data_IF_206778247276
#
_entry.id   IF_206778247276
#
_cell.length_a   1.000
_cell.length_b   1.000
_cell.length_c   1.000
_cell.angle_alpha   90.00
_cell.angle_beta   90.00
_cell.angle_gamma   90.00
#
_symmetry.space_group_name_H-M   'P 1'
#
loop_
_entity.id
_entity.type
_entity.pdbx_description
1 polymer ?
#
# COMPACT_ATOMS: atom_id res chain seq x y z
N UNK A 1 17.69 -30.73 1.21
CA UNK A 1 16.65 -30.25 2.61
C UNK A 1 16.24 -28.81 2.19
N UNK A 2 15.34 -28.06 3.05
CA UNK A 2 15.08 -27.10 3.27
C UNK A 2 14.41 -26.83 4.58
N UNK A 3 14.67 -26.33 5.60
CA UNK A 3 13.66 -26.14 6.51
C UNK A 3 12.95 -25.68 6.20
N UNK A 4 11.18 -25.59 6.69
CA UNK A 4 10.16 -25.01 6.81
C UNK A 4 10.01 -24.06 7.47
N UNK A 5 9.60 -22.85 7.39
CA UNK A 5 9.19 -21.72 8.58
C UNK A 5 8.20 -22.30 9.23
N UNK A 6 8.39 -23.04 10.27
CA UNK A 6 7.00 -23.47 11.08
C UNK A 6 6.43 -21.98 11.43
N UNK A 7 5.16 -21.72 11.45
CA UNK A 7 4.95 -20.50 12.32
C UNK A 7 4.75 -21.23 13.92
N UNK A 8 4.13 -19.65 14.61
CA UNK A 8 4.12 -19.51 15.94
C UNK A 8 3.16 -20.98 16.51
N UNK A 9 3.64 -21.40 17.52
CA UNK A 9 2.71 -22.55 18.28
C UNK A 9 1.20 -21.84 18.72
N UNK A 10 0.24 -22.57 18.52
CA UNK A 10 -0.85 -22.19 19.12
C UNK A 10 -0.67 -22.35 20.31
N UNK A 11 0.03 -22.53 21.36
CA UNK A 11 0.50 -22.30 22.85
C UNK A 11 1.19 -20.55 22.99
N UNK A 12 1.96 -20.30 22.11
CA UNK A 12 2.69 -18.73 21.69
C UNK A 12 1.59 -18.13 21.50
N UNK A 13 0.44 -17.85 20.71
CA UNK A 13 -0.69 -17.61 20.02
C UNK A 13 -1.47 -16.87 21.71
N UNK A 14 -1.56 -18.48 22.15
CA UNK A 14 -1.96 -17.99 23.55
C UNK A 14 -1.30 -16.76 24.49
N UNK A 15 -0.52 -16.94 24.53
CA UNK A 15 0.34 -16.26 25.53
C UNK A 15 0.40 -14.71 24.63
N UNK A 16 0.61 -14.38 23.79
CA UNK A 16 0.06 -13.40 23.44
C UNK A 16 -1.63 -12.73 23.42
N UNK A 17 -2.31 -13.43 23.54
CA UNK A 17 -3.70 -12.81 23.59
C UNK A 17 -3.89 -12.37 24.99
N UNK A 18 -3.19 -12.84 25.92
CA UNK A 18 -3.20 -12.20 27.35
C UNK A 18 -4.54 -12.84 28.35
N UNK A 19 -4.55 -12.19 29.86
CA UNK A 19 -5.90 -12.40 30.60
C UNK A 19 -7.41 -12.46 30.48
N UNK A 20 -7.84 -11.38 28.65
CA UNK A 20 -9.17 -10.51 29.14
C UNK A 20 -9.61 -11.07 27.98
N UNK A 21 -9.63 -12.17 27.61
CA UNK A 21 -10.30 -12.81 26.18
C UNK A 21 -11.78 -14.31 26.56
N UNK A 22 -11.83 -14.20 28.26
CA UNK A 22 -12.54 -15.21 28.45
C UNK A 22 -13.50 -14.66 28.94
N UNK A 23 -15.02 -13.85 28.24
CA UNK A 23 -16.35 -14.03 28.56
C UNK A 23 -17.13 -14.00 27.33
N UNK A 24 -17.42 -14.65 26.94
CA UNK A 24 -18.37 -14.78 25.96
C UNK A 24 -19.35 -15.97 25.95
N UNK A 25 -20.33 -16.23 27.05
CA UNK A 25 -22.05 -16.49 26.28
C UNK A 25 -23.10 -16.26 27.44
N UNK A 26 -24.22 -16.93 26.89
CA UNK A 26 -25.42 -16.76 27.92
C UNK A 26 -26.59 -15.06 28.22
N UNK A 27 -27.70 -14.84 28.00
CA UNK A 27 -28.59 -14.39 28.07
C UNK A 27 -28.87 -12.98 28.56
N UNK A 28 -29.28 -11.84 27.56
CA UNK A 28 -31.01 -11.22 27.66
C UNK A 28 -30.68 -10.30 29.00
N UNK A 29 -31.91 -9.39 28.71
CA UNK A 29 -32.07 -8.03 29.49
C UNK A 29 -31.09 -7.00 30.26
N UNK A 30 -30.98 -5.92 30.12
CA UNK A 30 -31.78 -4.75 30.42
C UNK A 30 -31.77 -3.65 29.47
N UNK A 31 -32.88 -2.75 29.57
CA UNK A 31 -32.72 -1.42 28.60
C UNK A 31 -32.63 -0.63 29.65
N UNK A 32 -31.26 -0.14 29.66
CA UNK A 32 -31.56 1.81 29.46
C UNK A 32 -30.26 2.63 28.78
N UNK A 33 -30.55 3.76 28.31
CA UNK A 33 -30.23 4.75 27.48
C UNK A 33 -29.11 5.02 28.36
N UNK A 34 -28.19 5.43 27.21
CA UNK A 34 -26.58 6.53 27.65
C UNK A 34 -27.01 7.70 27.57
N UNK A 35 -26.80 8.64 28.27
CA UNK A 35 -26.79 10.05 28.13
C UNK A 35 -26.01 10.78 26.95
N UNK A 36 -26.90 11.79 26.08
CA UNK A 36 -26.32 11.81 25.03
C UNK A 36 -25.74 13.66 25.15
N UNK A 37 -24.78 14.02 26.10
CA UNK A 37 -24.13 14.89 26.20
C UNK A 37 -23.40 15.92 24.86
N UNK A 38 -24.49 15.59 23.92
CA UNK A 38 -23.26 16.26 22.83
C UNK A 38 -23.60 18.09 22.76
N UNK A 39 -22.46 18.96 22.60
CA UNK A 39 -22.41 19.93 22.50
C UNK A 39 -22.62 20.64 21.89
N UNK A 40 -23.33 21.85 22.05
CA UNK A 40 -23.44 22.89 21.27
C UNK A 40 -23.58 23.02 20.16
N UNK A 41 -22.28 23.29 20.20
CA UNK A 41 -21.70 23.60 18.56
C UNK A 41 -21.30 22.23 17.86
N UNK A 42 -21.80 20.79 18.18
CA UNK A 42 -21.69 19.72 17.41
C UNK A 42 -23.12 19.80 16.90
N UNK A 43 -24.08 20.01 17.69
CA UNK A 43 -25.50 20.31 17.03
C UNK A 43 -25.88 21.37 15.75
N UNK A 44 -24.85 22.38 16.22
CA UNK A 44 -25.26 23.50 14.85
C UNK A 44 -24.42 22.81 14.01
N UNK A 45 -23.26 21.86 13.74
CA UNK A 45 -22.59 21.72 12.69
C UNK A 45 -23.10 20.52 11.94
N UNK A 46 -24.02 19.72 13.18
CA UNK A 46 -24.89 18.91 12.54
C UNK A 46 -26.27 19.57 11.58
N UNK A 47 -26.70 20.18 11.97
CA UNK A 47 -27.58 21.50 11.83
C UNK A 47 -27.45 21.66 10.19
N UNK A 48 -26.59 22.14 10.11
CA UNK A 48 -25.49 23.07 8.86
C UNK A 48 -25.15 21.97 7.79
N UNK A 49 -24.23 20.39 8.21
CA UNK A 49 -24.48 19.67 7.15
C UNK A 49 -25.65 19.08 6.52
N UNK A 50 -26.97 19.25 7.32
CA UNK A 50 -28.50 18.38 7.29
C UNK A 50 -29.00 19.12 6.18
N UNK A 51 -28.88 20.49 6.26
CA UNK A 51 -29.32 21.50 5.43
C UNK A 51 -28.44 21.60 3.90
N UNK A 52 -27.57 21.25 4.07
CA UNK A 52 -26.87 21.15 2.67
C UNK A 52 -27.16 19.83 2.14
N UNK A 53 -27.38 19.03 2.74
CA UNK A 53 -27.86 17.60 2.13
C UNK A 53 -28.90 17.88 1.62
N UNK A 54 -29.99 18.54 2.41
CA UNK A 54 -31.61 18.81 1.83
C UNK A 54 -31.66 19.77 0.73
N UNK A 55 -30.15 20.39 0.18
CA UNK A 55 -30.02 21.29 -0.88
C UNK A 55 -29.71 20.95 -1.93
N UNK A 56 -28.70 19.71 -2.10
CA UNK A 56 -28.42 18.72 -3.03
C UNK A 56 -29.37 17.47 -3.48
N UNK A 57 -30.31 16.78 -2.55
CA UNK A 57 -31.29 16.12 -2.84
C UNK A 57 -32.71 16.86 -2.82
N UNK A 58 -32.33 17.56 -4.25
CA UNK A 58 -34.17 17.69 -4.60
C UNK A 58 -34.04 18.00 -6.10
N UNK A 59 -33.65 16.68 -6.95
CA UNK A 59 -33.61 16.43 -7.82
C UNK A 59 -33.93 14.99 -8.45
N UNK A 60 -35.38 14.25 -8.59
CA UNK A 60 -35.30 12.66 -8.58
C UNK A 60 -36.55 12.81 -9.45
N UNK A 61 -36.24 12.64 -11.02
CA UNK A 61 -37.29 12.70 -11.91
C UNK A 61 -37.14 12.04 -13.24
N UNK A 62 -37.00 10.81 -13.71
CA UNK A 62 -36.53 10.44 -14.83
C UNK A 62 -35.81 10.63 -16.32
N UNK A 63 -35.51 10.04 -16.83
CA UNK A 63 -34.96 9.90 -18.45
C UNK A 63 -33.45 10.31 -19.23
N UNK A 64 -33.21 9.48 -20.35
CA UNK A 64 -32.21 9.26 -21.13
C UNK A 64 -30.80 8.82 -20.54
N UNK A 65 -30.27 7.90 -21.56
CA UNK A 65 -28.92 7.72 -21.53
C UNK A 65 -28.13 8.97 -23.02
N UNK A 66 -26.75 9.12 -22.25
CA UNK A 66 -26.19 9.13 -23.50
C UNK A 66 -24.75 9.30 -23.36
N UNK A 67 -22.81 8.58 -22.99
CA UNK A 67 -22.16 8.85 -23.05
C UNK A 67 -21.45 9.84 -24.05
N UNK A 68 -20.57 10.79 -23.65
CA UNK A 68 -19.38 11.39 -24.60
C UNK A 68 -18.46 12.34 -23.94
N UNK A 69 -17.54 11.83 -23.21
CA UNK A 69 -16.36 13.25 -23.01
C UNK A 69 -15.19 12.10 -22.93
N UNK A 70 -14.10 12.79 -24.29
CA UNK A 70 -12.88 11.89 -23.81
C UNK A 70 -11.84 12.24 -23.03
N UNK A 71 -11.64 11.55 -22.90
CA UNK A 71 -9.97 11.27 -21.73
C UNK A 71 -9.25 11.93 -22.57
N UNK A 72 -7.95 12.91 -21.95
CA UNK A 72 -7.54 13.83 -23.27
C UNK A 72 -5.82 13.34 -22.52
N UNK A 73 -5.11 13.18 -23.59
CA UNK A 73 -3.86 12.27 -23.57
C UNK A 73 -2.39 13.87 -23.02
N UNK A 74 -1.42 13.67 -22.22
CA UNK A 74 -0.30 14.21 -21.91
C UNK A 74 0.10 14.22 -23.44
N UNK A 75 0.75 15.58 -23.60
CA UNK A 75 1.75 15.95 -24.26
C UNK A 75 3.12 15.38 -24.16
N UNK A 76 4.16 14.99 -24.34
CA UNK A 76 5.37 14.90 -24.30
C UNK A 76 6.15 15.77 -25.33
N UNK A 77 6.94 16.05 -24.71
CA UNK A 77 8.41 16.82 -25.23
C UNK A 77 9.48 16.54 -25.19
N UNK A 78 10.42 15.76 -26.53
CA UNK A 78 11.94 15.40 -26.42
C UNK A 78 12.95 16.03 -26.07
N UNK A 79 14.28 15.98 -26.12
CA UNK A 79 15.61 16.49 -26.24
C UNK A 79 16.90 15.46 -25.49
N UNK A 80 17.93 15.07 -26.69
CA UNK A 80 19.12 14.46 -26.60
C UNK A 80 20.32 15.00 -27.63
N UNK A 81 21.20 14.08 -27.45
CA UNK A 81 22.16 14.17 -26.69
C UNK A 81 23.98 14.69 -26.55
N UNK A 82 23.97 14.21 -25.74
CA UNK A 82 25.81 13.78 -26.39
C UNK A 82 26.74 13.36 -25.37
N UNK A 83 27.93 12.71 -25.65
CA UNK A 83 29.49 11.98 -25.23
C UNK A 83 30.63 12.82 -25.19
N UNK A 84 31.47 12.02 -25.00
CA UNK A 84 32.25 11.14 -24.09
C UNK A 84 33.69 11.38 -23.52
N UNK A 85 33.94 10.68 -22.06
CA UNK A 85 35.13 10.16 -21.51
C UNK A 85 36.95 11.30 -21.93
N UNK A 86 37.74 11.03 -21.31
CA UNK A 86 38.45 9.84 -20.80
C UNK A 86 38.96 9.98 -19.30
N UNK A 87 40.83 9.37 -19.47
CA UNK A 87 40.56 9.23 -17.61
C UNK A 87 41.85 9.79 -17.77
N UNK A 88 43.23 9.25 -16.21
CA UNK A 88 43.04 7.93 -15.28
C UNK A 88 43.52 8.01 -14.48
N UNK A 89 45.01 7.70 -13.81
CA UNK A 89 44.90 7.01 -12.37
C UNK A 89 46.42 7.91 -11.45
N UNK A 90 47.18 6.77 -10.40
CA UNK A 90 46.68 6.03 -9.15
C UNK A 90 47.59 6.58 -8.21
N UNK A 91 47.07 6.33 -6.64
CA UNK A 91 48.01 5.63 -5.96
C UNK A 91 49.39 6.80 -4.89
N UNK A 92 50.27 5.89 -3.85
CA UNK A 92 49.00 5.42 -2.43
C UNK A 92 49.56 6.22 -1.04
N UNK A 93 49.21 5.80 0.08
CA UNK A 93 50.34 5.15 1.53
C UNK A 93 49.84 5.65 2.70
N UNK A 94 50.18 5.20 3.37
CA UNK A 94 49.98 4.72 5.12
C UNK A 94 50.24 5.62 6.20
N UNK A 95 49.41 5.82 7.45
CA UNK A 95 50.00 5.78 8.99
C UNK A 95 49.02 6.79 9.61
N UNK A 96 48.92 6.19 10.76
CA UNK A 96 48.87 5.35 11.75
C UNK A 96 49.05 6.61 13.29
N UNK A 97 48.98 5.62 14.33
CA UNK A 97 48.89 6.66 15.66
C UNK A 97 48.05 7.92 16.20
N UNK A 98 47.09 7.78 16.87
CA UNK A 98 47.32 7.58 18.32
C UNK A 98 48.29 8.25 19.17
N UNK A 99 47.79 9.19 19.87
CA UNK A 99 48.33 9.18 21.77
C UNK A 99 47.51 9.93 22.28
N UNK A 100 46.95 8.73 23.25
CA UNK A 100 46.02 9.75 24.64
C UNK A 100 47.31 9.64 25.22
N UNK A 101 47.47 10.78 26.11
CA UNK A 101 48.32 11.00 27.77
C UNK A 101 47.55 11.84 28.27
N UNK A 102 47.61 11.38 29.54
CA UNK A 102 47.33 11.85 30.69
C UNK A 102 48.36 12.27 31.80
N UNK A 103 48.38 13.90 32.23
CA UNK A 103 49.61 13.75 32.69
C UNK A 103 48.81 14.98 34.03
N UNK A 104 49.70 14.75 35.45
CA UNK A 104 48.90 15.01 36.39
C UNK A 104 50.05 15.35 37.55
N UNK A 105 49.85 16.34 38.30
CA UNK A 105 51.14 16.82 39.78
C UNK A 105 52.26 17.30 39.12
N UNK A 106 53.01 17.98 39.67
CA UNK A 106 53.08 18.52 41.07
C UNK A 106 54.48 19.33 41.93
N UNK A 107 53.98 20.53 42.54
CA UNK A 107 55.04 20.60 43.00
C UNK A 107 56.34 21.68 43.48
N UNK A 108 56.41 22.24 44.33
CA UNK A 108 57.95 23.05 44.82
C UNK A 108 58.08 24.13 43.72
N UNK A 109 58.36 25.72 44.25
CA UNK A 109 58.60 25.81 46.08
C UNK A 109 59.81 25.80 46.45
N UNK A 110 60.34 26.95 46.37
CA UNK A 110 61.77 27.77 47.47
C UNK A 110 61.49 28.70 47.68
N UNK A 111 61.77 29.04 48.97
CA UNK A 111 62.10 29.96 49.69
C UNK A 111 63.94 29.94 49.90
N UNK A 112 64.12 31.58 49.71
CA UNK A 112 65.49 31.68 50.46
C UNK A 112 65.92 32.90 51.64
N UNK A 113 66.65 32.75 52.77
CA UNK A 113 66.73 33.96 53.43
C UNK A 113 68.36 33.98 53.97
N UNK A 114 69.10 34.39 54.04
CA UNK A 114 70.45 34.58 54.51
C UNK A 114 70.37 36.50 55.05
N UNK A 115 70.91 36.43 56.17
CA UNK A 115 71.08 37.37 56.71
C UNK A 115 72.99 37.35 56.87
N UNK A 116 73.52 39.20 57.11
CA UNK A 116 74.80 39.04 56.81
C UNK A 116 75.09 40.45 56.86
N UNK A 117 75.93 40.86 58.21
CA UNK A 117 76.02 42.30 58.62
C UNK A 117 77.57 41.88 59.52
N UNK A 118 78.51 43.25 58.42
CA UNK A 118 79.18 43.43 59.00
C UNK A 118 79.57 44.69 58.78
N UNK A 119 80.73 45.93 59.08
CA UNK A 119 81.41 47.31 59.25
C UNK A 119 82.52 47.35 59.81
N UNK A 120 83.12 47.82 59.40
CA UNK A 120 83.67 49.05 59.84
C UNK A 120 84.51 50.24 58.83
N UNK A 121 83.95 51.35 59.09
CA UNK A 121 84.52 52.53 58.79
C UNK A 121 85.36 52.56 57.88
N UNK A 122 85.70 53.40 57.26
CA UNK A 122 86.69 54.72 56.55
C UNK A 122 85.83 56.07 56.16
N UNK A 123 86.94 56.75 56.34
CA UNK A 123 86.77 58.53 55.77
C UNK A 123 88.24 59.08 55.46
N UNK A 124 88.12 60.44 54.69
CA UNK A 124 87.63 60.72 54.67
C UNK A 124 88.06 61.26 52.39
N UNK A 125 87.31 61.23 51.41
CA UNK A 125 87.80 61.80 50.18
C UNK A 125 86.95 62.95 49.37
N UNK A 126 87.28 63.99 48.85
CA UNK A 126 86.19 65.73 48.71
C UNK A 126 86.15 65.32 47.54
N UNK A 127 84.87 65.89 46.86
CA UNK A 127 84.26 66.00 45.57
C UNK A 127 83.55 65.13 44.50
N UNK A 128 82.85 65.25 43.49
CA UNK A 128 82.21 64.66 42.60
C UNK A 128 80.89 63.59 42.47
N UNK A 129 80.80 63.50 43.85
CA UNK A 129 79.29 62.83 43.80
C UNK A 129 78.07 63.55 43.56
N UNK A 130 78.00 64.94 43.00
CA UNK A 130 77.70 65.42 41.83
C UNK A 130 77.83 65.25 40.35
N UNK A 131 79.04 64.52 40.14
CA UNK A 131 79.35 64.49 39.13
C UNK A 131 78.95 62.40 38.91
N UNK A 132 79.29 61.78 39.76
CA UNK A 132 78.51 60.40 39.79
C UNK A 132 77.36 60.79 39.58
N UNK A 133 76.08 61.32 40.44
CA UNK A 133 74.94 61.33 39.99
C UNK A 133 74.50 61.51 38.92
N UNK A 134 74.95 62.13 38.31
CA UNK A 134 74.83 62.74 36.83
C UNK A 134 75.03 61.64 35.68
N UNK A 135 76.49 60.42 36.35
CA UNK A 135 76.39 59.43 36.06
C UNK A 135 75.74 58.54 35.19
N UNK A 136 75.26 58.41 37.47
CA UNK A 136 73.90 57.36 37.15
C UNK A 136 72.46 57.69 36.47
N UNK A 137 72.43 59.18 36.51
CA UNK A 137 70.89 59.42 36.55
C UNK A 137 70.94 58.96 34.57
N UNK A 138 72.06 59.40 33.99
CA UNK A 138 72.59 59.07 32.42
C UNK A 138 72.30 57.66 32.31
N UNK A 139 73.00 56.61 33.23
CA UNK A 139 72.94 55.34 33.09
C UNK A 139 71.49 54.59 33.42
N UNK A 140 70.55 55.17 33.94
CA UNK A 140 69.33 54.96 34.11
C UNK A 140 68.47 55.25 33.01
N UNK A 141 68.67 56.38 32.68
CA UNK A 141 68.05 57.16 31.43
C UNK A 141 68.52 55.98 30.07
N UNK A 142 69.67 55.60 29.52
CA UNK A 142 69.93 54.98 29.06
C UNK A 142 69.61 53.31 29.06
N UNK A 143 69.25 52.69 30.53
CA UNK A 143 68.62 51.51 30.64
C UNK A 143 66.92 51.61 30.61
N UNK A 144 66.66 53.08 30.73
CA UNK A 144 65.02 53.03 30.61
C UNK A 144 64.98 53.12 29.15
N UNK A 145 65.62 53.35 28.25
CA UNK A 145 65.33 53.53 26.79
C UNK A 145 65.59 51.75 26.18
N UNK A 146 66.71 51.41 26.84
CA UNK A 146 66.85 50.03 26.08
C UNK A 146 65.31 49.42 26.85
N UNK A 147 65.02 49.41 28.25
CA UNK A 147 63.67 48.55 28.21
C UNK A 147 62.15 48.84 27.26
N UNK A 148 62.16 50.50 27.08
CA UNK A 148 61.26 50.57 26.06
C UNK A 148 61.45 50.37 24.80
N UNK A 149 63.00 50.22 24.35
CA UNK A 149 62.99 49.70 22.39
C UNK A 149 62.58 47.95 23.10
N UNK A 150 63.18 46.81 24.08
CA UNK A 150 63.11 45.75 24.22
C UNK A 150 61.04 45.48 24.22
N UNK A 151 60.42 46.62 24.72
CA UNK A 151 59.19 46.48 25.60
C UNK A 151 58.38 46.70 23.82
N UNK A 152 58.98 48.00 23.26
CA UNK A 152 58.60 47.83 21.39
C UNK A 152 58.46 46.62 20.67
N UNK A 153 59.47 46.27 20.68
CA UNK A 153 60.09 44.82 20.50
C UNK A 153 59.23 43.48 20.16
N UNK A 154 58.79 43.21 21.89
CA UNK A 154 57.75 42.43 22.09
C UNK A 154 56.26 42.49 21.66
N UNK A 155 56.50 43.80 21.62
CA UNK A 155 54.36 44.65 21.16
C UNK A 155 54.89 44.08 19.97
N UNK A 156 55.24 44.58 19.16
CA UNK A 156 55.09 44.11 17.32
C UNK A 156 55.47 42.41 17.34
N UNK A 157 56.43 41.77 18.17
CA UNK A 157 56.35 40.21 17.77
C UNK A 157 55.25 39.49 18.52
N UNK A 158 54.46 40.66 19.58
CA UNK A 158 52.82 39.46 19.84
C UNK A 158 52.13 39.91 19.35
N UNK A 159 51.93 41.12 18.38
CA UNK A 159 50.82 41.62 17.30
C UNK A 159 51.22 40.68 16.33
N UNK A 160 52.24 40.32 15.54
CA UNK A 160 52.60 39.72 15.19
C UNK A 160 52.40 38.40 15.20
N UNK A 161 52.33 37.34 16.09
CA UNK A 161 51.69 36.27 16.80
C UNK A 161 50.27 36.27 16.71
N UNK A 162 49.60 37.34 17.66
CA UNK A 162 48.17 37.40 17.21
C UNK A 162 47.50 37.50 16.07
N UNK A 163 47.73 37.88 14.89
CA UNK A 163 48.23 38.25 13.47
C UNK A 163 47.88 37.39 12.88
N UNK A 164 48.86 36.02 12.81
CA UNK A 164 48.70 35.09 12.71
C UNK A 164 48.12 34.06 13.18
N UNK A 165 47.46 33.58 14.36
CA UNK A 165 46.73 32.79 15.13
C UNK A 165 45.19 33.19 14.95
N UNK A 166 45.33 35.08 14.66
CA UNK A 166 44.14 34.92 14.20
C UNK A 166 43.12 34.53 12.65
N UNK A 167 44.14 34.68 11.69
CA UNK A 167 44.24 33.96 10.49
C UNK A 167 44.03 32.48 10.46
N UNK A 168 44.87 31.91 11.36
CA UNK A 168 44.47 30.16 11.88
C UNK A 168 43.15 30.39 12.06
N UNK A 169 42.69 30.78 12.85
CA UNK A 169 41.68 30.32 13.25
C UNK A 169 40.35 30.83 12.30
N UNK A 170 40.82 31.79 11.82
CA UNK A 170 39.66 32.16 10.74
C UNK A 170 39.30 31.36 9.19
N UNK A 171 40.90 30.93 8.98
CA UNK A 171 41.09 30.00 7.83
C UNK A 171 40.27 28.41 8.65
N UNK A 172 40.37 28.01 9.54
CA UNK A 172 40.02 26.30 10.20
C UNK A 172 38.96 26.61 10.71
N UNK A 173 38.05 27.73 10.47
CA UNK A 173 36.72 28.13 11.09
C UNK A 173 35.84 27.89 10.07
N UNK A 174 36.81 28.77 8.40
CA UNK A 174 36.37 28.49 7.35
C UNK A 174 36.00 27.17 6.45
N UNK A 175 37.12 26.54 6.65
CA UNK A 175 37.22 24.83 6.48
C UNK A 175 36.22 23.91 7.42
N UNK A 176 35.58 24.47 8.82
CA UNK A 176 34.56 23.60 9.50
C UNK A 176 33.53 24.20 8.96
N UNK A 177 32.88 25.18 8.70
CA UNK A 177 31.99 25.60 7.98
C UNK A 177 31.98 24.93 6.88
N UNK A 178 32.79 25.37 5.76
CA UNK A 178 32.32 24.40 4.57
C UNK A 178 32.17 22.84 4.67
N UNK A 179 32.82 22.48 5.24
CA UNK A 179 32.54 20.92 6.07
C UNK A 179 31.09 20.81 6.73
N UNK A 180 30.44 22.01 7.04
CA UNK A 180 29.43 21.79 8.00
C UNK A 180 27.84 21.70 6.75
N UNK A 181 28.54 22.59 6.09
CA UNK A 181 28.00 23.03 4.77
C UNK A 181 27.68 21.27 3.89
N UNK A 182 28.52 21.12 3.80
CA UNK A 182 28.55 19.59 2.95
C UNK A 182 28.02 18.72 3.95
N UNK A 183 28.25 18.28 4.68
CA UNK A 183 27.63 17.57 5.74
C UNK A 183 26.28 17.78 5.56
N UNK A 184 25.38 19.24 6.33
CA UNK A 184 23.82 19.17 5.85
C UNK A 184 23.53 19.00 3.86
N UNK A 185 24.47 19.15 3.66
CA UNK A 185 23.80 18.71 1.85
C UNK A 185 24.05 17.11 2.11
N UNK A 186 25.00 16.45 2.27
CA UNK A 186 24.87 15.00 2.44
C UNK A 186 23.59 14.41 3.54
N UNK A 187 22.99 15.16 4.10
CA UNK A 187 22.14 15.16 5.26
C UNK A 187 20.71 15.06 4.48
N UNK A 188 20.62 16.31 3.74
CA UNK A 188 19.24 16.51 2.88
C UNK A 188 19.26 15.81 1.68
N UNK A 189 19.92 15.13 1.14
CA UNK A 189 20.40 14.31 -0.09
C UNK A 189 20.03 12.69 0.28
N UNK A 190 20.59 12.65 1.75
CA UNK A 190 19.62 11.06 2.60
C UNK A 190 17.78 11.09 2.62
N UNK A 191 17.58 12.06 2.96
CA UNK A 191 16.21 12.35 3.64
C UNK A 191 15.71 12.74 2.62
N UNK A 192 15.76 13.05 1.30
CA UNK A 192 15.11 13.56 0.05
C UNK A 192 14.49 11.22 -0.49
N UNK A 193 15.75 10.66 0.00
CA UNK A 193 15.64 9.46 -0.59
C UNK A 193 14.67 8.62 0.29
N UNK A 194 15.06 9.22 1.63
CA UNK A 194 13.84 8.39 2.54
C UNK A 194 12.42 8.98 2.70
N UNK A 195 12.07 10.21 2.22
CA UNK A 195 10.55 10.37 1.52
C UNK A 195 10.25 10.23 0.73
N UNK A 196 10.92 9.77 -0.69
CA UNK A 196 10.76 9.07 -1.76
C UNK A 196 10.16 7.73 -1.47
N UNK A 197 10.90 7.17 -0.76
CA UNK A 197 10.96 5.63 -0.71
C UNK A 197 9.82 5.45 0.35
N UNK A 198 9.56 6.57 1.07
CA UNK A 198 7.65 6.62 1.68
C UNK A 198 7.05 7.33 1.01
N UNK A 199 6.78 7.57 0.17
CA UNK A 199 5.71 8.23 -0.86
C UNK A 199 5.08 6.84 -1.71
N UNK A 200 6.29 6.14 -2.24
CA UNK A 200 5.94 5.45 -3.13
C UNK A 200 5.49 4.17 -2.25
N UNK A 201 5.30 3.71 -0.91
CA UNK A 201 5.43 3.14 0.05
C UNK A 201 3.80 3.40 0.66
N UNK A 202 3.67 4.74 0.61
CA UNK A 202 2.47 5.31 0.84
C UNK A 202 1.12 4.73 -0.36
N UNK A 203 1.86 4.79 -1.95
CA UNK A 203 0.95 4.78 -3.39
C UNK A 203 0.88 3.37 -2.92
N UNK A 204 1.47 1.77 -3.09
CA UNK A 204 1.45 0.79 -2.83
C UNK A 204 0.56 0.65 -2.14
N UNK A 205 0.60 1.13 -0.76
CA UNK A 205 -0.33 0.56 0.44
C UNK A 205 -1.67 0.99 0.20
N UNK A 206 -2.07 2.45 -0.34
CA UNK A 206 -3.28 2.64 -1.22
C UNK A 206 -4.10 1.75 -2.10
N UNK A 207 -3.01 1.40 -3.10
CA UNK A 207 -3.59 0.48 -4.01
C UNK A 207 -3.80 -1.07 -3.58
N UNK A 208 -3.39 -1.84 -2.63
CA UNK A 208 -3.10 -2.76 -2.12
C UNK A 208 -4.42 -2.64 -1.13
N UNK A 209 -4.74 -1.64 -0.77
CA UNK A 209 -6.42 -1.37 0.20
C UNK A 209 -7.46 -1.23 -0.99
N UNK A 210 -7.45 -0.55 -1.68
CA UNK A 210 -8.21 -0.53 -3.02
C UNK A 210 -8.62 -2.03 -3.52
N UNK A 211 -7.09 -2.18 -3.96
CA UNK A 211 -7.86 -4.11 -4.69
C UNK A 211 -7.94 -4.69 -3.86
N UNK A 212 -7.81 -4.20 -2.49
CA UNK A 212 -8.54 -5.44 -1.43
C UNK A 212 -10.16 -5.25 -1.23
N UNK A 213 -10.46 -4.01 -1.14
CA UNK A 213 -11.91 -3.50 -0.96
C UNK A 213 -12.43 -4.06 -2.29
N UNK A 214 -11.93 -3.84 -3.90
CA UNK A 214 -12.39 -4.00 -4.83
C UNK A 214 -12.82 -5.80 -5.06
N UNK A 215 -11.46 -6.55 -4.64
CA UNK A 215 -11.87 -8.01 -4.43
C UNK A 215 -12.94 -8.67 -3.47
N UNK A 216 -12.68 -8.19 -2.41
CA UNK A 216 -13.88 -8.60 -1.63
C UNK A 216 -15.46 -7.76 -1.97
N UNK A 217 -15.75 -6.55 -3.07
CA UNK A 217 -17.05 -6.90 -3.67
C UNK A 217 -17.42 -7.36 -4.64
N UNK A 218 -16.49 -7.86 -5.42
CA UNK A 218 -16.41 -8.60 -6.83
C UNK A 218 -16.33 -9.98 -5.98
N UNK A 219 -16.18 -10.85 -5.34
CA UNK A 219 -16.61 -12.31 -4.82
C UNK A 219 -17.91 -11.97 -3.91
N UNK A 220 -18.64 -10.80 -3.07
CA UNK A 220 -19.71 -10.92 -2.62
C UNK A 220 -20.58 -11.06 -3.79
N UNK A 221 -20.25 -10.43 -4.94
CA UNK A 221 -21.22 -10.19 -6.16
C UNK A 221 -21.19 -11.66 -6.54
N UNK A 222 -20.13 -12.46 -7.15
CA UNK A 222 -19.65 -13.74 -7.68
C UNK A 222 -20.34 -14.37 -6.67
N UNK A 223 -20.79 -14.52 -5.28
CA UNK A 223 -21.08 -15.53 -4.09
C UNK A 223 -22.40 -15.93 -4.54
N UNK A 224 -22.89 -14.25 -4.56
CA UNK A 224 -24.59 -13.86 -4.58
C UNK A 224 -25.03 -14.62 -5.74
N UNK A 225 -24.60 -14.17 -7.08
CA UNK A 225 -24.51 -14.77 -8.32
C UNK A 225 -24.70 -16.16 -8.64
N UNK A 226 -23.68 -16.83 -7.97
CA UNK A 226 -23.78 -18.24 -7.35
C UNK A 226 -25.18 -18.93 -6.60
N UNK A 227 -25.37 -17.79 -5.66
CA UNK A 227 -26.41 -18.74 -5.16
C UNK A 227 -27.89 -18.29 -5.98
N UNK A 228 -28.20 -17.19 -7.09
CA UNK A 228 -29.17 -17.26 -7.59
C UNK A 228 -29.35 -18.01 -8.57
N UNK A 229 -27.96 -18.32 -8.91
CA UNK A 229 -27.99 -19.28 -10.18
C UNK A 229 -28.38 -20.63 -9.90
N UNK A 230 -28.31 -21.34 -8.38
CA UNK A 230 -28.59 -22.85 -7.78
C UNK A 230 -29.42 -22.79 -8.02
N UNK A 231 -30.41 -21.64 -7.21
CA UNK A 231 -31.64 -21.51 -6.98
C UNK A 231 -32.87 -21.72 -7.73
N UNK A 232 -32.03 -20.52 -9.24
CA UNK A 232 -33.09 -20.28 -10.42
C UNK A 232 -32.74 -22.55 -11.22
N UNK A 233 -31.78 -22.66 -11.24
CA UNK A 233 -31.64 -24.17 -11.84
C UNK A 233 -32.25 -25.41 -11.14
N UNK A 234 -32.77 -25.52 -9.85
CA UNK A 234 -33.23 -26.22 -8.61
C UNK A 234 -34.96 -26.26 -9.38
N UNK A 235 -35.47 -24.62 -9.08
CA UNK A 235 -36.88 -24.25 -9.43
C UNK A 235 -36.81 -24.71 -10.65
N UNK A 236 -36.32 -24.97 -12.02
CA UNK A 236 -36.08 -25.21 -13.18
C UNK A 236 -36.28 -26.35 -13.62
N UNK A 237 -35.72 -27.61 -12.77
CA UNK A 237 -36.19 -28.83 -12.22
C UNK A 237 -37.15 -29.54 -11.77
N UNK A 238 -37.49 -28.72 -10.57
CA UNK A 238 -38.83 -29.36 -10.24
C UNK A 238 -40.39 -28.92 -11.19
N UNK A 239 -39.76 -28.03 -11.95
CA UNK A 239 -40.66 -27.24 -12.64
C UNK A 239 -40.70 -28.29 -14.44
N UNK A 240 -39.37 -29.38 -14.44
CA UNK A 240 -39.86 -29.44 -15.55
C UNK A 240 -40.15 -30.95 -14.96
N UNK A 241 -40.30 -31.53 -13.71
CA UNK A 241 -40.39 -32.83 -13.00
C UNK A 241 -42.30 -32.56 -13.14
N UNK A 242 -42.96 -31.51 -12.16
CA UNK A 242 -44.46 -31.33 -12.54
C UNK A 242 -44.99 -31.61 -13.77
N UNK A 243 -44.06 -30.69 -15.18
CA UNK A 243 -44.59 -30.82 -16.03
C UNK A 243 -44.50 -32.39 -16.55
N UNK A 244 -43.98 -33.25 -16.21
CA UNK A 244 -43.53 -34.81 -16.76
C UNK A 244 -44.59 -35.35 -16.07
N UNK A 245 -44.62 -35.36 -14.56
CA UNK A 245 -45.81 -35.86 -13.68
C UNK A 245 -47.31 -35.27 -14.61
N UNK A 246 -47.69 -34.30 -14.77
CA UNK A 246 -48.62 -34.03 -15.30
C UNK A 246 -48.90 -34.48 -16.54
N UNK A 247 -47.93 -34.74 -17.51
CA UNK A 247 -47.96 -35.84 -18.86
C UNK A 247 -47.89 -37.28 -18.50
N UNK A 248 -47.26 -37.87 -17.45
CA UNK A 248 -47.86 -39.03 -17.32
C UNK A 248 -49.10 -39.42 -17.15
N UNK A 249 -49.71 -38.40 -16.16
CA UNK A 249 -51.17 -38.71 -15.65
C UNK A 249 -52.16 -38.38 -16.69
N UNK A 250 -51.81 -37.29 -17.66
CA UNK A 250 -53.07 -37.27 -18.85
C UNK A 250 -52.71 -38.25 -19.69
N UNK A 251 -51.42 -38.89 -20.02
CA UNK A 251 -51.25 -40.22 -20.66
C UNK A 251 -52.12 -41.27 -20.12
N UNK A 252 -52.17 -41.47 -18.89
CA UNK A 252 -53.18 -42.55 -17.83
C UNK A 252 -54.20 -42.41 -18.36
N UNK A 253 -55.06 -40.47 -17.97
CA UNK A 253 -56.09 -40.71 -18.15
C UNK A 253 -56.77 -41.25 -19.62
N UNK A 254 -56.08 -40.60 -20.61
CA UNK A 254 -56.48 -40.98 -22.21
C UNK A 254 -56.54 -42.65 -22.56
N UNK A 255 -55.05 -43.06 -21.59
CA UNK A 255 -55.47 -44.88 -21.78
C UNK A 255 -56.45 -45.69 -21.02
N UNK A 256 -57.09 -44.95 -19.79
CA UNK A 256 -58.11 -45.18 -19.38
C UNK A 256 -59.43 -44.83 -20.01
N UNK A 257 -59.43 -43.91 -20.87
CA UNK A 257 -60.87 -43.35 -21.53
C UNK A 257 -60.76 -44.30 -23.08
N UNK A 258 -59.34 -44.83 -23.64
CA UNK A 258 -60.06 -45.45 -24.89
C UNK A 258 -60.32 -46.70 -24.12
N UNK A 259 -59.87 -47.44 -23.46
CA UNK A 259 -60.19 -48.78 -22.80
C UNK A 259 -61.38 -49.00 -22.29
N UNK A 260 -61.73 -47.39 -21.73
CA UNK A 260 -63.22 -47.94 -21.57
C UNK A 260 -64.31 -47.59 -23.06
N UNK A 261 -63.67 -46.65 -23.88
CA UNK A 261 -64.83 -46.80 -25.16
C UNK A 261 -64.55 -48.39 -25.65
N UNK A 262 -63.61 -48.64 -25.86
CA UNK A 262 -63.15 -50.10 -26.57
C UNK A 262 -64.49 -51.28 -25.83
N UNK A 263 -64.52 -51.10 -24.46
CA UNK A 263 -65.27 -52.21 -23.98
C UNK A 263 -66.62 -51.48 -24.01
N UNK A 264 -67.47 -50.69 -24.17
CA UNK A 264 -68.60 -50.24 -24.74
C UNK A 264 -68.87 -50.25 -25.83
N UNK A 265 -67.89 -50.07 -27.14
CA UNK A 265 -68.52 -50.69 -28.05
C UNK A 265 -68.63 -52.21 -28.40
N UNK A 266 -67.55 -52.57 -27.85
CA UNK A 266 -67.75 -53.96 -27.69
C UNK A 266 -69.09 -54.70 -27.14
N UNK A 267 -69.33 -53.65 -26.32
CA UNK A 267 -70.94 -54.07 -25.96
C UNK A 267 -71.79 -53.74 -26.47
N UNK A 268 -71.76 -52.93 -27.56
CA UNK A 268 -72.61 -52.20 -28.66
C UNK A 268 -73.15 -53.09 -29.55
N UNK A 269 -71.59 -53.65 -30.05
CA UNK A 269 -71.40 -54.40 -31.21
C UNK A 269 -72.11 -55.66 -30.96
N UNK A 270 -71.76 -56.53 -29.81
CA UNK A 270 -72.90 -57.53 -29.25
C UNK A 270 -74.85 -57.48 -28.89
N UNK A 271 -75.10 -56.13 -28.91
CA UNK A 271 -76.33 -55.54 -28.34
C UNK A 271 -76.58 -55.65 -29.55
N UNK A 272 -76.38 -55.57 -31.26
CA UNK A 272 -76.68 -54.94 -32.59
C UNK A 272 -76.36 -56.32 -33.22
N UNK A 273 -76.31 -57.77 -32.50
CA UNK A 273 -75.87 -58.80 -33.17
C UNK A 273 -75.20 -59.36 -34.09
N UNK A 274 -74.09 -58.10 -34.55
CA UNK A 274 -72.98 -57.73 -35.37
C UNK A 274 -72.05 -59.09 -35.17
N UNK A 275 -71.62 -59.88 -35.11
CA UNK A 275 -70.80 -61.23 -35.32
C UNK A 275 -69.98 -61.39 -36.01
N UNK A 276 -68.79 -61.70 -36.56
CA UNK A 276 -67.39 -61.36 -37.28
C UNK A 276 -67.66 -61.69 -38.64
N UNK A 277 -68.20 -61.00 -39.31
CA UNK A 277 -68.87 -60.14 -40.48
C UNK A 277 -67.06 -59.82 -41.37
N UNK A 278 -67.56 -60.01 -42.57
CA UNK A 278 -66.17 -59.87 -43.36
C UNK A 278 -65.72 -58.35 -43.52
N UNK A 279 -66.46 -57.15 -42.98
CA UNK A 279 -66.47 -56.10 -43.04
C UNK A 279 -65.60 -55.32 -41.63
N UNK A 280 -66.23 -56.37 -40.46
CA UNK A 280 -65.55 -56.37 -39.80
C UNK A 280 -63.98 -56.49 -38.90
N UNK A 281 -63.56 -57.68 -40.34
CA UNK A 281 -62.39 -57.90 -40.44
C UNK A 281 -61.56 -57.03 -41.47
N UNK A 282 -61.97 -56.57 -42.37
CA UNK A 282 -61.65 -55.30 -43.49
C UNK A 282 -61.22 -54.13 -42.44
N UNK A 283 -61.87 -53.56 -41.32
CA UNK A 283 -61.52 -52.19 -40.32
C UNK A 283 -61.03 -52.58 -39.37
N UNK A 284 -60.09 -54.11 -39.46
CA UNK A 284 -59.25 -54.47 -38.03
C UNK A 284 -58.20 -53.90 -38.95
N UNK A 285 -57.74 -54.83 -40.23
CA UNK A 285 -56.71 -54.76 -41.33
C UNK A 285 -56.42 -52.95 -41.67
N UNK A 286 -57.27 -52.14 -41.84
CA UNK A 286 -57.33 -50.71 -42.11
C UNK A 286 -56.77 -50.15 -40.58
N UNK A 287 -57.26 -50.50 -39.51
CA UNK A 287 -56.68 -49.87 -38.49
C UNK A 287 -54.98 -50.19 -38.36
N UNK A 288 -54.51 -51.88 -38.28
CA UNK A 288 -53.41 -52.49 -38.41
C UNK A 288 -52.28 -51.52 -39.56
N UNK A 289 -52.64 -51.07 -40.46
CA UNK A 289 -52.24 -50.11 -42.09
C UNK A 289 -52.31 -48.80 -41.23
N UNK A 290 -53.11 -48.22 -40.52
CA UNK A 290 -53.51 -47.08 -40.41
C UNK A 290 -52.36 -46.92 -38.55
N UNK A 291 -51.95 -47.54 -38.64
CA UNK A 291 -51.32 -47.82 -36.99
C UNK A 291 -49.64 -47.51 -37.66
N UNK A 292 -49.66 -48.61 -38.39
CA UNK A 292 -47.96 -48.46 -38.90
C UNK A 292 -47.44 -47.89 -39.62
N UNK A 293 -48.13 -46.69 -40.15
CA UNK A 293 -48.12 -45.50 -41.06
C UNK A 293 -47.53 -43.85 -39.84
N UNK A 294 -48.61 -44.41 -39.14
CA UNK A 294 -48.21 -43.80 -38.23
C UNK A 294 -46.63 -43.83 -36.97
N UNK A 295 -46.41 -44.90 -37.16
CA UNK A 295 -45.03 -45.27 -36.67
C UNK A 295 -44.14 -44.24 -37.68
N UNK A 296 -44.31 -45.03 -38.91
CA UNK A 296 -43.16 -44.91 -40.19
C UNK A 296 -43.19 -43.14 -39.99
N UNK A 297 -43.90 -42.05 -39.70
CA UNK A 297 -44.55 -41.00 -39.81
C UNK A 297 -43.47 -39.55 -38.63
N UNK A 298 -43.72 -40.70 -37.65
CA UNK A 298 -43.14 -40.12 -36.31
C UNK A 298 -41.69 -40.42 -36.35
N UNK A 299 -41.30 -41.59 -36.56
CA UNK A 299 -40.06 -41.74 -36.61
C UNK A 299 -39.28 -40.53 -37.61
N UNK A 300 -39.71 -40.67 -38.71
CA UNK A 300 -39.33 -39.56 -40.01
C UNK A 300 -39.20 -37.87 -39.09
N UNK A 301 -40.59 -37.68 -38.50
CA UNK A 301 -40.63 -36.08 -37.90
C UNK A 301 -39.20 -36.03 -36.80
N UNK A 302 -39.25 -37.30 -35.73
CA UNK A 302 -37.97 -37.04 -35.14
C UNK A 302 -36.54 -37.19 -35.56
N UNK A 303 -36.41 -38.13 -36.34
CA UNK A 303 -35.08 -37.26 -37.36
C UNK A 303 -34.72 -36.65 -37.95
N UNK A 304 -35.83 -35.54 -38.12
CA UNK A 304 -35.80 -34.10 -38.93
C UNK A 304 -35.32 -33.53 -37.75
N UNK A 305 -36.19 -33.30 -36.43
CA UNK A 305 -35.98 -32.61 -35.59
C UNK A 305 -34.66 -32.70 -35.00
N UNK A 306 -33.96 -33.69 -34.88
CA UNK A 306 -32.33 -34.35 -34.88
C UNK A 306 -31.79 -33.59 -35.46
N UNK A 307 -31.65 -33.52 -37.03
CA UNK A 307 -31.09 -32.85 -37.88
C UNK A 307 -31.24 -31.19 -37.79
N UNK A 308 -32.22 -31.20 -37.40
CA UNK A 308 -32.26 -29.37 -37.25
C UNK A 308 -31.48 -29.09 -36.02
N UNK A 309 -31.34 -29.91 -35.67
CA UNK A 309 -30.17 -29.42 -33.83
C UNK A 309 -29.12 -29.31 -34.20
N UNK A 310 -28.65 -30.64 -35.08
CA UNK A 310 -26.95 -30.81 -35.70
C UNK A 310 -26.65 -29.29 -36.47
N UNK A 311 -27.72 -28.86 -37.56
CA UNK A 311 -27.49 -28.12 -38.47
C UNK A 311 -27.12 -26.93 -37.59
N UNK A 312 -28.13 -26.33 -36.52
CA UNK A 312 -28.12 -25.22 -35.67
C UNK A 312 -26.63 -25.01 -35.29
N UNK A 313 -25.82 -26.14 -34.39
CA UNK A 313 -24.60 -25.77 -33.68
C UNK A 313 -23.18 -25.89 -35.02
N UNK A 314 -23.61 -26.76 -36.23
CA UNK A 314 -22.65 -26.07 -37.23
C UNK A 314 -22.67 -24.90 -37.67
N UNK A 315 -23.85 -25.13 -37.73
CA UNK A 315 -23.93 -22.65 -38.09
C UNK A 315 -23.01 -21.81 -36.95
N UNK A 316 -23.57 -22.46 -35.68
CA UNK A 316 -23.09 -21.41 -34.83
C UNK A 316 -21.47 -21.83 -34.71
N UNK A 317 -20.80 -22.48 -34.94
CA UNK A 317 -19.10 -22.79 -35.42
C UNK A 317 -18.97 -21.94 -36.26
N UNK A 318 -19.70 -22.07 -37.09
CA UNK A 318 -19.09 -21.17 -38.78
C UNK A 318 -19.25 -20.04 -38.56
N UNK A 319 -20.04 -19.55 -37.88
CA UNK A 319 -19.87 -17.93 -37.57
C UNK A 319 -18.97 -17.41 -36.88
N UNK A 320 -18.01 -18.06 -35.94
CA UNK A 320 -17.18 -17.48 -35.36
C UNK A 320 -15.61 -17.46 -36.14
N UNK A 321 -15.34 -18.18 -37.52
CA UNK A 321 -14.22 -18.00 -38.01
C UNK A 321 -14.28 -16.69 -38.96
N UNK A 322 -15.03 -16.09 -39.05
CA UNK A 322 -15.36 -14.57 -39.96
C UNK A 322 -15.11 -13.25 -39.41
N UNK A 323 -14.31 -13.60 -38.26
CA UNK A 323 -14.02 -12.02 -37.21
C UNK A 323 -12.72 -11.65 -36.84
N UNK A 324 -11.59 -12.92 -37.89
CA UNK A 324 -10.31 -12.59 -37.84
C UNK A 324 -9.64 -11.89 -39.05
N UNK A 325 -10.68 -11.41 -40.05
CA UNK A 325 -9.98 -10.82 -41.56
C UNK A 325 -10.66 -9.40 -41.52
N UNK A 326 -10.60 -8.42 -40.60
CA UNK A 326 -10.91 -7.19 -41.14
C UNK A 326 -9.82 -6.51 -40.15
#
# INVERSE_FOLDING_TARGET
MAGGWAGFSEQELRRLRGPHADTSESSDQQRRPLSVNKSRQQLLREKALQQQCQKLGRQDGAASVLPEQLLSVPKHKPCLPQQPLPPPPPSPIKDQRQHDTRAQQNAQGLENRCNGNEKPQELPVKMDFKLEKKRVELQEKSRWEVLQQEQRLMEEKNKRKKALLAKAIAERSKRTQAETVKLKRIQKELQALDDMVSADIGILRNRIDQASMDYSFARKRYDKAESEYVAAKLDFQRKTEIKEHLTEHLCTIIQQNELRKAKKLEELMKQLEVEADEENLELEIEVEQMLQQQEAEGGRQAAQSQNLSQTAEENAASCATVKENE
#
